data_IF_786779431767
#
_entry.id   IF_786779431767
#
_cell.length_a   1.000
_cell.length_b   1.000
_cell.length_c   1.000
_cell.angle_alpha   90.00
_cell.angle_beta   90.00
_cell.angle_gamma   90.00
#
_symmetry.space_group_name_H-M   'P 1'
#
loop_
_entity.id
_entity.type
_entity.pdbx_description
1 polymer ?
#
# COMPACT_ATOMS: atom_id res chain seq x y z
N UNK A 1 51.78 -42.15 -49.03
CA UNK A 1 51.72 -41.72 -47.82
C UNK A 1 50.71 -40.43 -47.57
N UNK A 2 49.33 -40.70 -47.31
CA UNK A 2 48.33 -39.61 -47.50
C UNK A 2 47.58 -39.37 -46.41
N UNK A 3 48.31 -38.08 -46.13
CA UNK A 3 47.67 -37.02 -44.73
C UNK A 3 45.92 -37.20 -44.94
N UNK A 4 45.20 -37.67 -44.13
CA UNK A 4 44.00 -37.35 -43.96
C UNK A 4 43.62 -36.20 -42.86
N UNK A 5 43.40 -35.15 -43.23
CA UNK A 5 42.91 -33.69 -42.41
C UNK A 5 41.40 -34.02 -42.16
N UNK A 6 41.03 -34.75 -40.94
CA UNK A 6 40.18 -34.56 -40.17
C UNK A 6 39.27 -32.92 -39.97
N UNK A 7 38.32 -31.91 -40.42
CA UNK A 7 37.58 -31.03 -40.26
C UNK A 7 36.74 -31.11 -39.15
N UNK A 8 37.23 -31.09 -37.99
CA UNK A 8 35.71 -31.01 -36.60
C UNK A 8 34.73 -29.57 -37.01
N UNK A 9 34.01 -30.02 -37.43
CA UNK A 9 32.67 -28.88 -37.71
C UNK A 9 32.45 -28.82 -36.35
N UNK A 10 32.36 -27.83 -35.61
CA UNK A 10 31.75 -27.59 -34.23
C UNK A 10 30.64 -27.53 -34.44
N UNK A 11 29.41 -27.79 -34.00
CA UNK A 11 28.24 -27.79 -34.04
C UNK A 11 27.64 -26.35 -32.94
N UNK A 12 27.88 -24.92 -33.39
CA UNK A 12 27.44 -24.28 -31.89
C UNK A 12 25.72 -24.72 -32.07
N UNK A 13 25.45 -25.31 -30.96
CA UNK A 13 24.23 -25.26 -30.14
C UNK A 13 23.53 -24.24 -30.10
N UNK A 14 22.67 -23.96 -30.66
CA UNK A 14 21.84 -22.74 -31.64
C UNK A 14 20.66 -22.82 -29.77
N UNK A 15 21.66 -21.40 -29.27
CA UNK A 15 20.73 -20.90 -28.02
C UNK A 15 19.38 -20.83 -28.50
N UNK A 16 18.63 -20.92 -27.04
CA UNK A 16 16.96 -21.47 -27.54
C UNK A 16 16.57 -19.81 -27.74
N UNK A 17 15.48 -20.26 -28.61
CA UNK A 17 15.19 -18.33 -28.67
C UNK A 17 14.17 -18.32 -27.68
N UNK A 18 14.95 -16.30 -27.28
CA UNK A 18 13.83 -15.94 -25.90
C UNK A 18 12.71 -15.47 -26.69
N UNK A 19 11.62 -16.09 -26.17
CA UNK A 19 9.93 -15.71 -26.32
C UNK A 19 9.54 -15.48 -25.09
N UNK A 20 9.09 -14.44 -24.95
CA UNK A 20 7.91 -14.27 -23.72
C UNK A 20 6.94 -14.96 -23.71
N UNK A 21 6.20 -15.47 -22.35
CA UNK A 21 5.76 -16.67 -22.04
C UNK A 21 3.90 -15.61 -22.40
N UNK A 22 4.05 -14.89 -22.37
CA UNK A 22 2.50 -13.57 -23.20
C UNK A 22 3.25 -12.71 -24.21
N UNK A 23 2.73 -12.68 -25.64
CA UNK A 23 3.05 -12.22 -26.30
C UNK A 23 1.69 -11.49 -27.40
N UNK A 24 1.61 -10.29 -27.83
CA UNK A 24 0.54 -9.86 -28.78
C UNK A 24 0.72 -10.59 -29.96
N UNK A 25 -0.60 -10.79 -30.83
CA UNK A 25 -0.53 -11.63 -31.86
C UNK A 25 0.27 -10.72 -33.01
N UNK A 26 0.89 -11.56 -33.95
CA UNK A 26 1.48 -10.76 -35.03
C UNK A 26 3.05 -10.54 -34.79
N UNK A 27 3.61 -10.45 -33.47
CA UNK A 27 5.48 -10.77 -33.69
C UNK A 27 5.75 -11.91 -33.45
N UNK A 28 6.44 -11.85 -34.36
CA UNK A 28 6.92 -13.91 -33.99
C UNK A 28 8.61 -13.88 -33.72
N UNK A 29 9.04 -12.80 -34.47
CA UNK A 29 10.93 -12.69 -34.13
C UNK A 29 11.29 -12.83 -32.51
N UNK A 30 12.21 -13.65 -32.64
CA UNK A 30 12.45 -13.83 -31.33
C UNK A 30 13.07 -12.45 -30.55
N UNK A 31 12.99 -12.55 -29.17
CA UNK A 31 13.36 -11.00 -28.35
C UNK A 31 15.06 -11.55 -28.63
N UNK A 32 16.08 -10.76 -28.20
CA UNK A 32 17.52 -10.60 -27.42
C UNK A 32 18.21 -10.27 -26.82
N UNK A 33 19.01 -10.97 -25.87
CA UNK A 33 19.46 -9.96 -24.49
C UNK A 33 20.75 -8.91 -25.53
N UNK A 34 19.97 -7.66 -25.38
CA UNK A 34 21.01 -6.53 -25.89
C UNK A 34 21.24 -5.46 -24.26
N UNK A 35 22.60 -5.33 -24.53
CA UNK A 35 23.63 -4.37 -23.81
C UNK A 35 22.37 -2.62 -23.65
N UNK A 36 22.40 -3.04 -22.30
CA UNK A 36 21.75 -1.09 -22.07
C UNK A 36 22.59 -0.09 -23.00
N UNK A 37 23.32 -0.02 -23.48
CA UNK A 37 24.63 0.66 -24.18
C UNK A 37 24.32 0.82 -25.84
N UNK A 38 23.40 -0.12 -25.92
CA UNK A 38 22.80 -0.46 -27.30
C UNK A 38 21.40 0.94 -27.49
N UNK A 39 20.82 0.99 -26.26
CA UNK A 39 19.42 1.42 -26.11
C UNK A 39 19.13 2.54 -25.65
N UNK A 40 20.60 2.89 -24.38
CA UNK A 40 20.43 3.75 -23.85
C UNK A 40 21.95 4.88 -24.04
N UNK A 41 21.52 6.24 -23.83
CA UNK A 41 22.95 7.50 -24.33
C UNK A 41 22.72 8.02 -23.62
N UNK A 42 23.75 7.93 -22.39
CA UNK A 42 23.86 8.60 -21.13
C UNK A 42 24.40 10.31 -22.02
N UNK A 43 23.74 11.33 -21.50
CA UNK A 43 24.35 12.82 -21.31
C UNK A 43 24.29 13.34 -20.20
N UNK A 44 24.85 14.65 -20.31
CA UNK A 44 25.42 15.34 -19.19
C UNK A 44 24.76 16.76 -19.06
N UNK A 45 23.77 17.32 -19.76
CA UNK A 45 23.76 18.58 -20.01
C UNK A 45 23.78 19.08 -18.49
N UNK A 46 24.29 20.11 -18.59
CA UNK A 46 24.17 21.03 -17.02
C UNK A 46 23.01 22.02 -16.88
N UNK A 47 22.48 22.32 -15.23
CA UNK A 47 21.59 23.15 -15.13
C UNK A 47 21.92 24.62 -15.17
N UNK A 48 22.40 24.84 -16.19
CA UNK A 48 22.79 26.43 -16.37
C UNK A 48 21.49 27.30 -16.49
N UNK A 49 20.55 26.62 -16.49
CA UNK A 49 18.92 27.44 -16.16
C UNK A 49 18.30 28.00 -15.36
N UNK A 50 19.18 26.71 -14.46
CA UNK A 50 18.92 27.42 -12.67
C UNK A 50 17.12 26.31 -12.74
N UNK A 51 17.00 24.91 -13.39
CA UNK A 51 15.71 23.99 -13.23
C UNK A 51 15.88 23.74 -12.09
N UNK A 52 14.07 23.27 -11.63
CA UNK A 52 13.78 23.17 -10.48
C UNK A 52 14.24 21.43 -10.26
N UNK A 53 15.12 21.08 -8.76
CA UNK A 53 15.35 19.72 -8.42
C UNK A 53 14.35 18.72 -8.15
N UNK A 54 14.26 18.12 -8.98
CA UNK A 54 13.47 16.96 -8.56
C UNK A 54 14.37 15.58 -7.84
N UNK A 55 13.86 14.66 -7.26
CA UNK A 55 14.46 13.18 -6.96
C UNK A 55 13.46 12.42 -7.78
N UNK A 56 13.91 11.03 -7.12
CA UNK A 56 13.63 9.96 -7.66
C UNK A 56 12.98 9.27 -7.03
N UNK A 57 11.56 8.64 -6.89
CA UNK A 57 10.78 8.07 -6.02
C UNK A 57 10.59 6.63 -5.98
N UNK A 58 10.26 5.90 -5.78
CA UNK A 58 9.90 4.41 -6.35
C UNK A 58 8.22 4.70 -6.32
N UNK A 59 7.53 5.55 -5.72
CA UNK A 59 6.08 5.48 -5.63
C UNK A 59 5.51 6.57 -6.86
N UNK A 60 6.58 7.72 -6.33
CA UNK A 60 5.90 8.71 -7.14
C UNK A 60 6.91 9.10 -8.96
N UNK A 61 7.61 8.11 -9.05
CA UNK A 61 8.38 8.51 -10.35
C UNK A 61 9.21 9.57 -9.47
N UNK A 62 9.97 10.29 -11.10
CA UNK A 62 10.75 11.50 -11.15
C UNK A 62 10.17 12.44 -10.45
N UNK A 63 9.80 13.56 -9.62
CA UNK A 63 8.95 14.21 -9.24
C UNK A 63 9.95 15.53 -8.05
N UNK A 64 9.15 16.82 -8.06
CA UNK A 64 9.84 17.80 -7.71
C UNK A 64 10.24 17.92 -5.97
N UNK A 65 11.53 17.77 -5.91
CA UNK A 65 12.11 17.28 -4.80
C UNK A 65 11.36 18.46 -3.60
N UNK A 66 10.68 19.43 -3.34
CA UNK A 66 10.31 20.51 -2.44
C UNK A 66 8.76 19.83 -2.30
N UNK A 67 7.89 19.48 -3.15
CA UNK A 67 6.74 19.38 -3.17
C UNK A 67 6.53 17.78 -2.72
N UNK A 68 7.71 16.45 -2.79
CA UNK A 68 7.75 14.71 -2.51
C UNK A 68 8.21 15.23 -0.71
N UNK A 69 9.13 16.19 -0.78
CA UNK A 69 9.75 16.12 1.07
C UNK A 69 9.87 17.19 1.92
N UNK A 70 8.84 18.16 1.32
CA UNK A 70 8.70 19.44 1.84
C UNK A 70 9.73 20.78 2.22
N UNK A 71 11.09 20.22 1.85
CA UNK A 71 12.33 21.11 1.49
C UNK A 71 12.94 20.68 0.51
N UNK A 72 14.12 21.36 0.08
CA UNK A 72 15.24 20.90 -0.50
C UNK A 72 16.51 20.48 0.13
N UNK A 73 16.88 19.56 -0.39
CA UNK A 73 18.32 18.88 0.04
C UNK A 73 18.87 19.04 -0.89
N UNK A 74 19.55 19.86 -2.01
CA UNK A 74 20.11 20.10 -2.63
C UNK A 74 20.78 21.04 -2.19
N UNK A 75 22.12 21.10 -3.51
CA UNK A 75 23.33 21.93 -3.33
C UNK A 75 22.85 23.08 -3.21
N UNK A 76 23.60 24.44 -2.73
CA UNK A 76 23.09 26.21 -3.20
C UNK A 76 23.37 26.08 -4.38
N UNK A 77 24.60 25.77 -5.23
CA UNK A 77 24.74 25.36 -6.76
C UNK A 77 23.91 24.84 -7.07
N UNK A 78 23.06 24.30 -8.25
CA UNK A 78 22.93 23.35 -8.89
C UNK A 78 23.59 23.45 -9.99
N UNK A 79 24.21 24.17 -10.56
CA UNK A 79 24.62 24.43 -12.06
C UNK A 79 25.32 23.48 -12.21
N UNK A 80 26.20 22.23 -11.57
CA UNK A 80 26.29 21.21 -12.04
C UNK A 80 25.24 19.85 -12.03
N UNK A 81 24.49 20.13 -11.94
CA UNK A 81 23.52 18.67 -11.88
C UNK A 81 22.92 18.87 -13.19
N UNK A 82 22.61 17.56 -13.18
CA UNK A 82 22.42 17.12 -14.68
C UNK A 82 20.77 17.39 -14.70
N UNK A 83 20.47 18.31 -16.42
CA UNK A 83 18.82 17.81 -16.52
C UNK A 83 18.77 16.49 -16.67
N UNK A 84 17.46 16.11 -16.54
CA UNK A 84 16.52 15.80 -16.99
C UNK A 84 15.19 16.38 -17.85
N UNK A 85 14.98 15.39 -18.90
CA UNK A 85 13.76 15.73 -19.66
C UNK A 85 12.45 14.93 -20.18
N UNK A 86 11.63 14.99 -20.51
CA UNK A 86 10.60 14.23 -20.97
C UNK A 86 11.56 13.07 -21.48
N UNK A 87 10.89 11.74 -20.96
CA UNK A 87 11.40 10.45 -21.62
C UNK A 87 12.70 9.77 -21.38
N UNK A 88 13.57 10.77 -20.39
CA UNK A 88 14.54 10.12 -19.99
C UNK A 88 14.41 9.14 -18.87
N UNK A 89 15.63 8.19 -18.96
CA UNK A 89 15.41 6.91 -18.20
C UNK A 89 16.76 7.17 -17.06
N UNK A 90 16.51 7.18 -15.95
CA UNK A 90 17.04 7.66 -14.99
C UNK A 90 17.55 6.87 -13.60
N UNK A 91 18.56 6.27 -13.55
CA UNK A 91 18.97 5.34 -12.79
C UNK A 91 19.88 6.00 -11.67
N UNK A 92 19.17 5.87 -10.12
CA UNK A 92 19.69 6.51 -8.92
C UNK A 92 20.33 5.00 -8.38
N UNK A 93 21.53 5.18 -7.32
CA UNK A 93 22.23 4.28 -6.90
C UNK A 93 21.69 4.11 -5.58
N UNK A 94 21.13 5.20 -4.89
CA UNK A 94 20.27 5.48 -3.48
C UNK A 94 19.76 3.78 -3.10
N UNK A 95 20.39 3.12 -1.99
CA UNK A 95 19.51 1.86 -1.73
C UNK A 95 18.42 2.18 -1.20
N UNK A 96 17.15 1.09 -1.37
CA UNK A 96 15.91 1.86 -0.80
C UNK A 96 15.97 -0.42 -0.04
N UNK A 97 15.33 -0.69 1.00
CA UNK A 97 15.20 -1.99 1.70
C UNK A 97 14.85 -3.00 0.35
N UNK A 98 14.03 -3.08 -0.22
CA UNK A 98 13.30 -3.47 -1.49
C UNK A 98 14.19 -3.63 -2.81
N UNK A 99 14.68 -2.32 -2.76
CA UNK A 99 15.92 -1.96 -4.11
C UNK A 99 17.25 -1.93 -3.63
N UNK A 100 18.05 -2.68 -3.02
CA UNK A 100 19.84 -2.18 -2.62
C UNK A 100 20.65 -1.51 -3.71
N UNK A 101 20.44 -2.06 -4.85
CA UNK A 101 20.90 -1.44 -5.51
C UNK A 101 21.06 -0.12 -6.58
N UNK A 102 19.71 0.37 -5.66
CA UNK A 102 19.24 1.56 -6.67
C UNK A 102 18.09 1.46 -7.25
N UNK A 103 17.21 2.39 -8.07
CA UNK A 103 15.67 2.18 -8.84
C UNK A 103 16.26 3.10 -9.91
N UNK A 104 15.43 2.37 -11.37
CA UNK A 104 15.32 2.91 -12.36
C UNK A 104 14.02 3.53 -12.99
N UNK A 105 13.74 4.87 -13.11
CA UNK A 105 12.68 5.44 -13.31
C UNK A 105 12.76 6.34 -14.70
N UNK A 106 11.57 6.48 -15.39
CA UNK A 106 11.42 7.31 -16.87
C UNK A 106 10.69 8.47 -16.40
N UNK A 107 11.73 9.66 -16.46
CA UNK A 107 10.62 11.02 -16.86
C UNK A 107 10.19 11.43 -17.58
N UNK A 108 8.78 12.00 -16.83
CA UNK A 108 7.12 11.98 -17.17
C UNK A 108 6.54 12.95 -17.17
N UNK A 109 7.53 13.54 -16.59
CA UNK A 109 7.19 15.63 -16.68
C UNK A 109 7.35 16.02 -17.99
N UNK A 110 7.04 17.04 -17.80
CA UNK A 110 6.74 18.07 -18.72
C UNK A 110 7.91 19.17 -18.71
N UNK A 111 8.86 19.31 -19.77
CA UNK A 111 9.94 20.16 -19.45
C UNK A 111 11.46 19.73 -19.46
N UNK A 112 12.02 20.42 -18.34
CA UNK A 112 13.10 20.55 -17.88
C UNK A 112 13.26 20.20 -16.25
N UNK A 113 14.53 19.24 -15.47
CA UNK A 113 14.01 19.56 -14.34
C UNK A 113 15.83 19.12 -14.05
N UNK A 114 16.56 19.75 -12.66
CA UNK A 114 17.48 19.11 -12.33
C UNK A 114 17.74 17.98 -11.53
N UNK A 115 18.47 17.11 -11.74
CA UNK A 115 18.63 16.07 -11.04
C UNK A 115 20.08 15.79 -10.57
N UNK A 116 20.46 14.76 -9.77
CA UNK A 116 21.27 14.81 -8.82
C UNK A 116 22.50 14.31 -10.12
N UNK A 117 23.81 14.98 -9.81
CA UNK A 117 24.84 14.36 -10.21
C UNK A 117 24.95 12.98 -10.06
N UNK A 118 24.42 12.28 -8.85
CA UNK A 118 25.16 11.13 -8.48
C UNK A 118 24.08 10.01 -9.56
N UNK A 119 23.22 10.59 -10.07
CA UNK A 119 22.28 9.87 -10.73
C UNK A 119 22.71 9.62 -12.33
N UNK A 120 22.10 8.29 -12.95
CA UNK A 120 22.55 8.34 -14.33
C UNK A 120 21.11 8.66 -15.07
N UNK A 121 21.65 9.45 -16.46
CA UNK A 121 20.71 10.11 -16.88
C UNK A 121 20.94 9.74 -18.49
N UNK A 122 19.86 9.14 -19.11
CA UNK A 122 19.98 8.08 -20.30
C UNK A 122 18.79 8.61 -21.05
N UNK A 123 19.22 8.87 -22.66
CA UNK A 123 18.49 9.04 -23.60
C UNK A 123 17.77 7.57 -24.15
N UNK A 124 16.93 7.08 -24.27
CA UNK A 124 15.73 6.20 -25.28
C UNK A 124 16.15 6.36 -26.32
N UNK A 125 16.00 5.63 -27.32
CA UNK A 125 15.84 5.83 -28.71
C UNK A 125 14.10 6.13 -29.30
N UNK A 126 13.24 5.60 -28.08
CA UNK A 126 12.06 5.92 -28.39
C UNK A 126 11.24 5.89 -26.71
N UNK A 127 10.23 6.63 -26.26
CA UNK A 127 9.69 6.77 -25.23
C UNK A 127 9.08 5.31 -24.89
N UNK A 128 8.60 4.90 -25.78
CA UNK A 128 8.00 3.34 -25.00
C UNK A 128 9.26 2.02 -24.88
N UNK A 129 10.54 2.38 -25.15
CA UNK A 129 11.52 0.93 -24.83
C UNK A 129 12.03 2.04 -23.53
N UNK A 130 11.63 2.98 -23.08
CA UNK A 130 12.25 3.73 -22.22
C UNK A 130 11.25 3.16 -21.08
N UNK A 131 9.73 3.38 -21.19
CA UNK A 131 9.06 2.75 -20.07
C UNK A 131 8.86 1.19 -20.15
N UNK A 132 9.33 0.50 -20.77
CA UNK A 132 9.76 -0.92 -20.90
C UNK A 132 10.78 -1.44 -19.75
N UNK A 133 12.03 -0.37 -19.90
CA UNK A 133 12.72 -0.48 -18.94
C UNK A 133 13.04 -0.27 -17.65
N UNK A 134 12.07 1.22 -17.56
CA UNK A 134 11.54 1.19 -16.15
C UNK A 134 10.97 0.21 -15.44
N UNK A 135 9.30 -0.73 -16.42
CA UNK A 135 8.79 -1.79 -16.12
C UNK A 135 10.06 -2.85 -15.68
N UNK A 136 10.66 -3.41 -16.34
CA UNK A 136 11.64 -4.24 -15.79
C UNK A 136 12.10 -3.95 -14.53
N UNK A 137 12.73 -3.05 -14.47
CA UNK A 137 13.16 -2.71 -12.65
C UNK A 137 12.30 -2.54 -11.73
N UNK A 138 11.22 -2.20 -11.87
CA UNK A 138 9.89 -2.08 -10.89
C UNK A 138 9.84 -3.57 -10.07
N UNK A 139 10.51 -4.70 -10.57
CA UNK A 139 10.60 -5.76 -9.86
C UNK A 139 11.74 -5.97 -9.25
N UNK A 140 12.09 -5.85 -7.68
CA UNK A 140 12.87 -5.96 -6.75
C UNK A 140 13.57 -7.14 -7.25
N UNK A 141 13.13 -8.59 -7.60
CA UNK A 141 13.69 -9.35 -8.02
C UNK A 141 14.19 -9.77 -9.28
N UNK A 142 13.68 -8.98 -9.81
CA UNK A 142 14.55 -8.31 -11.94
C UNK A 142 15.74 -7.43 -11.28
N UNK A 143 15.22 -6.30 -10.86
CA UNK A 143 16.62 -5.12 -10.38
C UNK A 143 17.52 -5.92 -9.98
N UNK A 144 17.46 -7.00 -9.03
CA UNK A 144 18.75 -7.61 -8.16
C UNK A 144 19.30 -8.78 -8.34
N UNK A 145 18.11 -9.31 -9.76
CA UNK A 145 19.26 -10.06 -10.29
C UNK A 145 20.23 -9.84 -11.90
N UNK A 146 19.68 -8.56 -12.62
CA UNK A 146 20.30 -7.97 -12.81
C UNK A 146 21.41 -6.70 -12.85
N UNK A 147 21.46 -6.40 -11.55
CA UNK A 147 22.16 -5.41 -10.99
C UNK A 147 23.36 -6.41 -10.21
N UNK A 148 23.39 -7.33 -9.87
CA UNK A 148 24.28 -8.08 -8.61
C UNK A 148 25.85 -8.64 -9.56
N UNK A 149 25.49 -8.97 -10.65
CA UNK A 149 26.58 -9.41 -12.01
C UNK A 149 27.48 -8.47 -11.90
N UNK A 150 26.55 -7.09 -11.65
CA UNK A 150 27.54 -5.54 -12.38
C UNK A 150 28.27 -5.07 -10.84
N UNK A 151 27.69 -5.63 -10.00
CA UNK A 151 28.04 -5.10 -8.32
C UNK A 151 29.77 -4.68 -8.61
N UNK A 152 30.56 -4.03 -8.23
CA UNK A 152 32.18 -3.66 -7.82
C UNK A 152 32.14 -3.87 -6.26
N UNK A 153 32.93 -4.60 -6.13
CA UNK A 153 33.42 -3.67 -4.25
C UNK A 153 34.49 -3.08 -4.51
N UNK A 154 33.88 -2.07 -3.55
CA UNK A 154 35.03 -0.85 -3.95
C UNK A 154 35.62 -1.33 -2.27
N UNK A 155 36.53 -0.22 -1.81
CA UNK A 155 37.29 0.01 -1.24
C UNK A 155 36.09 0.32 0.34
N UNK A 156 36.46 -0.46 1.08
CA UNK A 156 35.92 -0.80 2.46
C UNK A 156 33.96 -1.22 1.98
N UNK A 157 34.30 -2.05 1.23
CA UNK A 157 32.98 -2.97 1.41
C UNK A 157 31.72 -1.95 0.77
N UNK A 158 32.14 -0.83 -0.36
CA UNK A 158 30.77 -0.14 -0.77
C UNK A 158 30.58 -0.64 -1.87
N UNK A 159 29.26 -1.30 -2.27
CA UNK A 159 28.88 -1.31 -3.48
C UNK A 159 28.73 -0.32 -4.34
N UNK A 160 29.54 -0.08 -5.37
CA UNK A 160 29.48 0.65 -6.56
C UNK A 160 29.28 -0.02 -7.64
N UNK A 161 27.87 0.85 -8.57
CA UNK A 161 27.50 0.50 -10.45
C UNK A 161 27.87 1.89 -10.86
N UNK A 162 28.69 2.21 -11.72
CA UNK A 162 28.73 3.32 -12.47
C UNK A 162 27.98 3.03 -13.63
N UNK A 163 27.76 4.72 -14.08
CA UNK A 163 26.80 4.23 -15.23
C UNK A 163 26.87 3.37 -16.60
N UNK A 164 28.77 3.44 -16.73
CA UNK A 164 29.41 2.71 -17.68
C UNK A 164 29.03 1.17 -17.13
N UNK A 165 29.17 0.87 -16.10
CA UNK A 165 28.53 -0.58 -15.91
C UNK A 165 27.57 -1.04 -15.69
N UNK A 166 26.60 0.24 -15.53
CA UNK A 166 24.97 -0.37 -15.57
C UNK A 166 24.52 -0.25 -17.19
N UNK A 167 25.27 0.65 -18.22
CA UNK A 167 25.26 0.56 -19.48
C UNK A 167 25.34 -0.95 -20.21
N UNK A 168 26.51 -1.80 -19.19
CA UNK A 168 26.64 -2.91 -20.41
C UNK A 168 25.95 -4.42 -19.41
N UNK A 169 25.02 -3.94 -18.64
CA UNK A 169 24.23 -4.82 -18.05
C UNK A 169 23.21 -5.43 -19.52
N UNK A 170 22.57 -6.21 -19.98
CA UNK A 170 21.65 -7.05 -21.01
C UNK A 170 20.71 -7.32 -20.36
N UNK A 171 19.74 -6.51 -20.98
CA UNK A 171 18.17 -7.17 -20.97
C UNK A 171 17.54 -7.79 -22.27
N UNK A 172 16.56 -8.21 -21.82
CA UNK A 172 15.78 -9.17 -23.03
C UNK A 172 15.06 -8.23 -23.31
N UNK A 173 14.77 -7.94 -24.79
CA UNK A 173 14.52 -6.63 -25.64
C UNK A 173 13.86 -7.14 -26.62
N UNK A 174 12.22 -6.62 -27.09
CA UNK A 174 11.77 -6.74 -28.15
C UNK A 174 12.60 -6.06 -29.63
N UNK A 175 12.67 -7.02 -30.56
CA UNK A 175 13.29 -6.51 -31.64
C UNK A 175 12.66 -5.04 -32.41
N UNK A 176 11.53 -4.95 -32.22
CA UNK A 176 10.82 -4.02 -33.19
C UNK A 176 10.01 -3.12 -32.34
N UNK A 177 10.28 -1.80 -33.00
CA UNK A 177 9.68 -0.59 -31.92
C UNK A 177 7.92 -0.36 -32.15
N UNK A 178 7.53 -1.53 -32.79
CA UNK A 178 6.22 -1.78 -33.18
C UNK A 178 5.82 -2.95 -31.62
N UNK A 179 6.41 -3.44 -31.44
CA UNK A 179 6.23 -4.49 -30.70
C UNK A 179 6.41 -3.78 -28.94
N UNK A 180 7.61 -3.18 -28.95
CA UNK A 180 7.87 -1.87 -27.80
C UNK A 180 6.94 -1.12 -27.31
N UNK A 181 6.07 -0.36 -28.49
CA UNK A 181 5.03 0.55 -28.58
C UNK A 181 3.66 -0.11 -27.65
N UNK A 182 3.34 -1.17 -28.58
CA UNK A 182 2.56 -2.07 -28.27
C UNK A 182 2.52 -2.55 -26.22
N UNK A 183 4.01 -3.06 -25.80
CA UNK A 183 3.66 -3.53 -25.25
C UNK A 183 3.84 -2.52 -23.90
N UNK A 184 4.30 -0.59 -24.35
CA UNK A 184 4.31 -0.25 -23.74
C UNK A 184 2.91 0.78 -22.98
N UNK A 185 2.00 0.98 -24.31
CA UNK A 185 0.26 1.13 -24.61
C UNK A 185 -0.10 0.50 -23.27
N UNK A 186 0.10 -1.11 -23.76
CA UNK A 186 -0.79 -2.10 -22.40
C UNK A 186 -0.50 -1.50 -21.18
N UNK A 187 0.91 -1.41 -20.60
CA UNK A 187 1.41 -1.51 -19.31
C UNK A 187 1.08 0.12 -18.81
N UNK A 188 0.59 1.53 -19.44
CA UNK A 188 0.59 2.22 -19.49
C UNK A 188 -1.14 2.76 -19.51
N UNK A 189 -2.05 1.52 -19.99
CA UNK A 189 -3.78 2.03 -19.96
C UNK A 189 -3.47 0.93 -18.46
N UNK A 190 -3.27 -0.02 -18.06
CA UNK A 190 -3.02 -0.87 -16.61
C UNK A 190 -2.64 0.20 -15.31
N UNK A 191 -1.59 0.77 -15.75
CA UNK A 191 -1.52 1.79 -14.62
C UNK A 191 -2.22 3.32 -14.61
N UNK A 192 -3.07 3.26 -15.91
CA UNK A 192 -4.07 4.42 -15.59
C UNK A 192 -5.35 4.21 -15.30
N UNK A 193 -5.48 2.84 -15.34
CA UNK A 193 -6.93 1.79 -15.05
C UNK A 193 -6.37 1.69 -13.21
N UNK A 194 -5.54 1.63 -12.94
CA UNK A 194 -4.71 1.66 -11.17
C UNK A 194 -5.16 2.87 -10.81
N UNK A 195 -5.17 3.98 -11.49
CA UNK A 195 -5.10 5.24 -10.90
C UNK A 195 -5.83 6.03 -10.67
N UNK A 196 -7.32 5.24 -12.00
CA UNK A 196 -8.76 5.77 -12.01
C UNK A 196 -9.24 4.86 -10.89
N UNK A 197 -9.24 3.88 -10.50
CA UNK A 197 -9.83 3.00 -9.42
C UNK A 197 -9.07 3.18 -7.97
N UNK A 198 -8.11 4.07 -8.37
CA UNK A 198 -7.47 4.52 -6.52
C UNK A 198 -8.27 5.65 -6.51
N UNK A 199 -8.25 6.87 -7.40
CA UNK A 199 -9.19 8.07 -7.25
C UNK A 199 -10.27 7.53 -6.94
N UNK A 200 -11.35 6.60 -7.52
CA UNK A 200 -12.56 6.39 -7.16
C UNK A 200 -12.66 6.05 -5.93
N UNK A 201 -11.66 5.01 -5.27
CA UNK A 201 -12.00 4.60 -4.10
C UNK A 201 -11.67 5.59 -2.86
N UNK A 202 -10.80 6.19 -3.23
CA UNK A 202 -10.47 7.77 -2.28
C UNK A 202 -11.66 8.59 -2.02
N UNK A 203 -12.45 9.01 -3.40
CA UNK A 203 -13.70 9.67 -3.76
C UNK A 203 -14.87 9.09 -2.84
N UNK A 204 -14.87 8.02 -2.95
CA UNK A 204 -16.01 7.24 -2.26
C UNK A 204 -15.53 6.95 -0.75
N UNK A 205 -14.44 6.88 -0.07
CA UNK A 205 -14.19 6.73 1.17
C UNK A 205 -14.70 8.60 1.64
N UNK A 206 -14.03 9.93 1.25
CA UNK A 206 -14.35 10.65 1.61
C UNK A 206 -15.88 11.49 1.03
N UNK A 207 -16.61 10.37 0.03
CA UNK A 207 -18.61 10.47 0.29
C UNK A 207 -18.89 10.08 1.20
N UNK A 208 -18.28 8.68 1.86
CA UNK A 208 -18.65 7.89 2.73
C UNK A 208 -19.02 8.68 4.33
N UNK A 209 -17.42 9.76 4.50
CA UNK A 209 -16.77 10.21 5.33
C UNK A 209 -17.83 11.62 5.22
N UNK A 210 -18.46 12.24 4.86
CA UNK A 210 -19.39 13.55 4.67
C UNK A 210 -20.62 13.06 4.36
N UNK A 211 -21.41 11.47 4.35
CA UNK A 211 -22.66 11.11 4.62
C UNK A 211 -22.70 10.71 6.09
N UNK A 212 -21.77 10.10 7.02
CA UNK A 212 -21.52 9.59 8.03
C UNK A 212 -21.56 11.16 9.12
N UNK A 213 -20.92 12.18 8.98
CA UNK A 213 -21.12 13.26 9.59
C UNK A 213 -22.08 13.76 9.76
N UNK A 214 -23.07 13.76 8.77
CA UNK A 214 -24.45 14.68 7.99
C UNK A 214 -25.81 13.85 8.66
N UNK A 215 -25.32 12.13 8.57
CA UNK A 215 -26.22 11.24 9.17
C UNK A 215 -26.58 11.12 10.61
N UNK A 216 -25.40 11.07 11.48
CA UNK A 216 -24.93 11.96 12.78
C UNK A 216 -24.94 13.21 13.15
N UNK A 217 -25.74 12.99 14.85
CA UNK A 217 -25.59 14.85 15.38
C UNK A 217 -24.40 14.86 15.61
N UNK A 218 -23.84 16.17 15.10
CA UNK A 218 -22.75 16.96 15.76
C UNK A 218 -22.30 17.01 17.35
N UNK A 219 -21.18 17.32 17.87
CA UNK A 219 -21.20 18.01 19.03
C UNK A 219 -22.31 18.97 19.92
N UNK A 220 -23.27 18.89 20.58
CA UNK A 220 -24.14 19.86 20.94
C UNK A 220 -25.36 19.77 20.39
N UNK A 221 -25.36 19.21 19.29
CA UNK A 221 -26.75 18.49 18.10
C UNK A 221 -27.46 17.47 18.76
N UNK A 222 -28.80 17.50 18.72
CA UNK A 222 -29.69 16.01 18.98
C UNK A 222 -30.17 15.53 18.14
N UNK A 223 -29.99 16.23 16.94
CA UNK A 223 -30.46 15.47 15.34
C UNK A 223 -29.35 15.74 14.55
N UNK A 224 -29.71 14.73 13.67
CA UNK A 224 -28.46 14.86 12.51
C UNK A 224 -29.03 15.62 11.25
N UNK A 225 -28.03 16.78 10.59
CA UNK A 225 -28.47 17.41 9.33
C UNK A 225 -29.20 17.11 8.27
N UNK A 226 -28.93 15.36 8.00
CA UNK A 226 -29.19 14.50 6.92
C UNK A 226 -30.59 13.71 7.75
N UNK A 227 -31.42 13.45 7.36
CA UNK A 227 -32.52 12.65 7.82
C UNK A 227 -33.13 11.91 6.88
N UNK A 228 -33.19 10.89 6.93
CA UNK A 228 -34.33 10.24 5.75
C UNK A 228 -35.90 10.60 5.64
N UNK A 229 -36.29 10.68 4.63
CA UNK A 229 -37.49 11.37 4.63
C UNK A 229 -38.75 10.36 5.62
N UNK A 230 -38.61 9.37 5.69
CA UNK A 230 -39.61 8.72 6.46
C UNK A 230 -39.01 8.46 8.37
N UNK A 231 -38.12 9.57 8.79
CA UNK A 231 -37.73 9.82 9.92
C UNK A 231 -37.13 11.29 10.41
N UNK A 232 -38.28 11.88 9.45
CA UNK A 232 -38.04 13.32 9.87
C UNK A 232 -38.93 14.02 10.80
N UNK A 233 -39.50 13.62 11.05
CA UNK A 233 -40.66 13.66 12.28
C UNK A 233 -40.53 12.86 13.33
N UNK A 234 -39.12 12.06 13.05
CA UNK A 234 -38.93 11.11 14.48
C UNK A 234 -38.68 11.50 15.55
N UNK A 235 -38.26 12.79 15.72
CA UNK A 235 -37.60 13.66 17.67
C UNK A 235 -36.44 13.51 17.27
N UNK A 236 -35.85 14.19 18.71
CA UNK A 236 -34.37 13.90 18.93
C UNK A 236 -34.26 12.59 19.06
N UNK A 237 -33.02 11.94 19.16
CA UNK A 237 -32.30 10.82 19.34
C UNK A 237 -31.86 11.06 20.77
N UNK A 238 -32.20 9.63 21.50
CA UNK A 238 -31.31 9.54 22.63
C UNK A 238 -30.43 9.26 22.74
N UNK A 239 -30.17 9.87 24.25
CA UNK A 239 -28.79 9.88 24.68
C UNK A 239 -28.42 8.46 25.70
N UNK A 240 -27.53 7.49 25.40
CA UNK A 240 -27.54 6.34 25.60
C UNK A 240 -25.89 5.92 26.09
N UNK A 241 -25.91 5.33 27.02
CA UNK A 241 -24.18 5.18 27.62
C UNK A 241 -23.80 3.64 26.59
N UNK A 242 -23.00 3.43 26.69
CA UNK A 242 -22.22 2.28 25.57
C UNK A 242 -23.00 0.80 26.21
N UNK A 243 -23.21 1.16 27.58
CA UNK A 243 -23.84 -0.24 28.42
C UNK A 243 -24.92 -0.07 28.08
N UNK A 244 -25.80 0.61 27.82
CA UNK A 244 -27.06 0.04 27.87
C UNK A 244 -27.49 0.00 25.79
N UNK A 245 -26.32 0.70 24.83
CA UNK A 245 -26.84 0.06 24.01
C UNK A 245 -26.63 -1.57 24.02
N UNK A 246 -25.52 -2.53 24.71
CA UNK A 246 -25.18 -4.08 24.24
C UNK A 246 -24.38 -4.33 25.79
N UNK A 247 -24.24 -5.53 25.97
CA UNK A 247 -23.45 -5.79 26.96
C UNK A 247 -21.82 -5.71 26.25
N UNK A 248 -21.00 -5.01 27.36
CA UNK A 248 -19.76 -4.90 27.36
C UNK A 248 -19.01 -5.98 27.83
N UNK A 249 -18.03 -6.53 26.83
CA UNK A 249 -17.14 -7.88 27.41
C UNK A 249 -15.63 -7.64 27.40
N UNK A 250 -15.07 -7.50 28.33
CA UNK A 250 -13.31 -7.37 27.74
C UNK A 250 -13.12 -8.76 27.20
N UNK A 251 -12.22 -9.10 26.26
CA UNK A 251 -11.26 -10.03 26.38
C UNK A 251 -10.47 -10.68 26.98
N UNK A 252 -10.38 -11.71 27.06
CA UNK A 252 -9.39 -12.97 27.93
C UNK A 252 -8.40 -13.90 26.76
N UNK A 253 -7.55 -14.14 27.29
CA UNK A 253 -6.37 -14.63 26.46
C UNK A 253 -6.19 -16.49 27.07
N UNK A 254 -6.63 -17.44 26.24
CA UNK A 254 -6.65 -18.43 27.33
C UNK A 254 -4.89 -18.89 27.61
N UNK A 255 -4.62 -19.58 27.78
CA UNK A 255 -3.17 -20.31 28.25
C UNK A 255 -1.97 -20.26 27.18
N UNK A 256 -0.85 -19.32 26.89
CA UNK A 256 -0.24 -19.91 25.78
C UNK A 256 0.14 -20.92 26.04
N UNK A 257 0.69 -21.69 27.23
CA UNK A 257 1.38 -22.93 28.11
C UNK A 257 0.63 -24.07 27.31
N UNK A 258 -0.67 -24.30 26.70
CA UNK A 258 -1.72 -25.17 26.41
C UNK A 258 -1.77 -24.83 25.18
N UNK A 259 -0.47 -25.41 23.75
CA UNK A 259 -1.08 -25.60 22.48
C UNK A 259 -1.95 -26.00 22.02
N UNK A 260 -2.63 -26.83 22.93
CA UNK A 260 -4.01 -27.57 22.27
C UNK A 260 -5.28 -26.56 21.78
N UNK A 261 -4.99 -25.82 22.94
CA UNK A 261 -6.36 -24.41 22.84
C UNK A 261 -6.07 -23.59 21.51
N UNK A 262 -5.36 -23.53 20.95
CA UNK A 262 -4.83 -23.05 19.37
C UNK A 262 -4.85 -23.84 18.19
N UNK A 263 -4.91 -23.05 17.10
CA UNK A 263 -4.43 -23.64 15.89
C UNK A 263 -5.96 -24.19 15.13
N UNK A 264 -7.11 -23.86 15.94
CA UNK A 264 -8.94 -23.95 15.24
C UNK A 264 -9.02 -23.48 14.39
N UNK A 265 -10.55 -23.48 14.36
CA UNK A 265 -11.16 -22.54 13.29
C UNK A 265 -11.73 -21.21 13.97
N UNK A 266 -11.78 -21.09 15.26
CA UNK A 266 -12.40 -20.59 15.68
C UNK A 266 -11.67 -18.74 16.29
N UNK A 267 -12.14 -17.74 15.39
CA UNK A 267 -10.99 -16.56 15.11
C UNK A 267 -10.91 -16.35 16.89
N UNK A 268 -9.20 -15.35 16.92
CA UNK A 268 -9.05 -14.95 18.34
C UNK A 268 -8.37 -13.74 17.66
N UNK A 269 -9.06 -12.66 18.22
CA UNK A 269 -9.24 -11.22 17.74
C UNK A 269 -8.16 -10.27 18.64
N UNK A 270 -7.10 -9.55 17.83
CA UNK A 270 -6.05 -9.03 18.52
C UNK A 270 -5.92 -7.69 18.23
N UNK A 271 -5.25 -6.59 18.82
CA UNK A 271 -4.90 -4.79 18.01
C UNK A 271 -4.45 -5.11 16.73
N UNK A 272 -3.63 -5.83 16.34
CA UNK A 272 -3.11 -5.96 15.44
C UNK A 272 -3.85 -6.93 13.92
N UNK A 273 -5.07 -7.55 14.26
CA UNK A 273 -6.09 -7.98 13.67
C UNK A 273 -7.05 -6.73 12.86
N UNK A 274 -6.89 -5.79 13.75
CA UNK A 274 -8.11 -4.82 13.38
C UNK A 274 -7.35 -3.72 12.53
N UNK A 275 -7.68 -3.61 11.00
CA UNK A 275 -7.19 -2.88 10.35
C UNK A 275 -8.56 -1.28 10.07
N UNK A 276 -8.26 -0.66 8.89
CA UNK A 276 -8.86 -0.14 8.41
C UNK A 276 -10.50 -0.30 7.66
N UNK A 277 -10.72 -1.63 7.38
CA UNK A 277 -11.52 -1.68 7.24
C UNK A 277 -12.61 -2.56 8.07
N UNK A 278 -14.01 -2.66 7.68
CA UNK A 278 -15.32 -2.48 8.95
C UNK A 278 -15.38 -4.07 9.76
N UNK A 279 -15.39 -4.88 8.70
CA UNK A 279 -14.96 -6.40 9.22
C UNK A 279 -13.66 -7.29 9.32
N UNK A 280 -13.79 -7.79 10.43
CA UNK A 280 -12.65 -9.12 10.71
C UNK A 280 -13.17 -9.89 10.41
N UNK A 281 -12.82 -10.04 9.03
CA UNK A 281 -12.85 -12.05 8.31
C UNK A 281 -11.93 -12.77 8.74
N UNK A 282 -10.51 -12.55 9.13
CA UNK A 282 -9.74 -13.74 9.45
C UNK A 282 -9.01 -12.92 10.24
N UNK A 283 -8.27 -13.55 11.28
CA UNK A 283 -6.84 -13.48 12.30
C UNK A 283 -5.91 -14.39 12.58
N UNK A 284 -4.97 -13.75 12.87
CA UNK A 284 -3.50 -14.42 12.84
C UNK A 284 -3.51 -15.56 13.42
N UNK A 285 -4.14 -15.62 14.43
CA UNK A 285 -4.67 -16.79 15.64
C UNK A 285 -5.93 -17.01 15.80
N UNK A 286 -6.07 -18.61 15.64
CA UNK A 286 -7.20 -19.54 16.02
C UNK A 286 -7.47 -19.80 16.97
N UNK A 287 -8.36 -20.08 17.76
CA UNK A 287 -8.53 -21.31 18.95
C UNK A 287 -9.08 -22.45 18.17
N UNK A 288 -9.42 -23.39 19.11
CA UNK A 288 -9.97 -24.47 18.86
C UNK A 288 -11.08 -24.25 19.93
N UNK A 289 -12.51 -25.34 19.44
CA UNK A 289 -13.30 -24.92 20.62
C UNK A 289 -13.02 -25.70 22.45
N UNK A 290 -11.91 -26.37 22.42
CA UNK A 290 -11.43 -26.02 24.10
C UNK A 290 -10.82 -24.83 24.54
N UNK A 291 -9.84 -24.31 23.57
CA UNK A 291 -9.47 -22.78 23.94
C UNK A 291 -10.38 -21.76 23.61
N UNK A 292 -11.38 -21.99 23.26
CA UNK A 292 -12.56 -20.70 22.87
C UNK A 292 -13.74 -21.08 24.32
N UNK A 293 -13.33 -22.33 25.02
CA UNK A 293 -14.48 -21.95 26.38
C UNK A 293 -13.69 -21.86 27.29
N UNK A 294 -12.03 -21.95 27.08
CA UNK A 294 -11.65 -20.34 28.12
C UNK A 294 -11.18 -19.01 27.77
N UNK A 295 -12.37 -19.02 26.96
CA UNK A 295 -12.38 -17.45 27.30
C UNK A 295 -13.63 -16.70 26.99
N UNK A 296 -13.89 -15.35 26.92
CA UNK A 296 -15.44 -14.61 26.87
C UNK A 296 -15.65 -15.12 25.40
N UNK A 297 -16.58 -15.94 25.15
CA UNK A 297 -17.26 -15.71 23.56
C UNK A 297 -18.38 -14.67 23.19
N UNK A 298 -17.81 -13.82 22.12
CA UNK A 298 -18.66 -12.70 21.73
C UNK A 298 -19.47 -13.53 20.38
N UNK A 299 -20.39 -12.83 20.45
CA UNK A 299 -21.08 -13.29 19.06
C UNK A 299 -20.68 -12.52 17.49
N UNK A 300 -21.27 -13.26 16.40
CA UNK A 300 -21.25 -12.44 15.18
C UNK A 300 -21.71 -10.95 15.45
N UNK A 301 -21.32 -9.97 14.92
CA UNK A 301 -22.12 -8.74 14.40
C UNK A 301 -21.35 -7.81 15.66
N UNK A 302 -21.16 -8.67 16.92
CA UNK A 302 -20.42 -7.49 17.82
C UNK A 302 -19.41 -6.77 17.41
N UNK A 303 -19.30 -5.54 17.92
CA UNK A 303 -18.53 -4.26 17.54
C UNK A 303 -16.76 -4.40 18.78
N UNK A 304 -15.92 -4.59 18.06
CA UNK A 304 -14.66 -4.77 18.84
C UNK A 304 -14.00 -2.81 18.94
N UNK A 305 -13.69 -2.94 19.82
CA UNK A 305 -13.07 -1.79 20.23
C UNK A 305 -11.91 -1.74 21.04
N UNK A 306 -10.53 -1.38 20.50
CA UNK A 306 -9.19 -1.10 21.30
C UNK A 306 -9.33 -0.28 22.57
N UNK A 307 -9.16 -0.68 23.72
CA UNK A 307 -8.91 -0.03 24.93
C UNK A 307 -7.71 -0.06 25.32
N UNK A 308 -6.98 -0.62 24.88
CA UNK A 308 -5.52 -0.48 25.33
C UNK A 308 -4.43 -0.26 24.39
N UNK A 309 -3.18 0.20 24.89
CA UNK A 309 -1.73 0.72 23.91
C UNK A 309 -2.07 1.66 22.77
N UNK A 310 -0.78 1.81 22.27
CA UNK A 310 -0.61 2.83 20.65
C UNK A 310 -1.92 2.56 19.69
N UNK A 311 -2.67 1.20 19.32
CA UNK A 311 -3.58 1.83 18.65
C UNK A 311 -5.21 1.60 19.25
N UNK A 312 -5.32 2.47 20.47
CA UNK A 312 -6.51 2.54 21.18
C UNK A 312 -7.62 3.67 20.33
N UNK A 313 -8.60 3.03 20.15
CA UNK A 313 -9.70 3.70 19.40
C UNK A 313 -10.13 3.35 17.99
N UNK A 314 -9.34 2.08 17.80
CA UNK A 314 -9.56 1.24 16.62
C UNK A 314 -10.74 0.45 16.71
N UNK A 315 -11.70 0.14 15.69
CA UNK A 315 -13.03 -0.10 16.03
C UNK A 315 -13.13 -1.02 14.37
N UNK A 316 -13.89 -2.33 14.96
CA UNK A 316 -13.69 -3.06 13.94
C UNK A 316 -15.43 -4.04 14.25
N UNK A 317 -15.94 -4.67 13.88
CA UNK A 317 -17.13 -5.55 13.75
C UNK A 317 -16.32 -7.26 13.08
N UNK A 318 -16.82 -7.75 14.23
CA UNK A 318 -16.33 -9.53 13.71
C UNK A 318 -17.77 -10.23 13.20
N UNK A 319 -17.53 -10.79 11.98
CA UNK A 319 -18.15 -11.19 10.97
C UNK A 319 -18.41 -12.88 11.95
N UNK A 320 -18.13 -13.43 12.21
CA UNK A 320 -17.97 -14.75 13.28
C UNK A 320 -18.24 -14.80 14.31
N UNK A 321 -18.54 -15.69 15.54
CA UNK A 321 -18.45 -16.17 16.32
C UNK A 321 -16.76 -15.86 16.89
N UNK A 322 -16.40 -15.23 17.89
CA UNK A 322 -14.94 -15.02 17.80
C UNK A 322 -14.53 -14.83 19.60
N UNK A 323 -13.43 -14.73 20.04
CA UNK A 323 -12.67 -14.28 21.70
C UNK A 323 -12.19 -13.23 20.88
N UNK A 324 -11.60 -12.59 21.82
CA UNK A 324 -10.65 -11.30 21.77
C UNK A 324 -9.66 -11.46 22.97
N UNK A 325 -8.50 -11.00 22.19
CA UNK A 325 -7.83 -9.97 24.09
C UNK A 325 -8.30 -9.54 24.52
N UNK A 326 -7.41 -8.94 25.84
CA UNK A 326 -7.96 -8.36 26.90
C UNK A 326 -7.56 -6.97 26.19
N UNK A 327 -7.23 -6.63 25.50
CA UNK A 327 -6.93 -4.83 25.38
C UNK A 327 -7.82 -4.61 24.38
N UNK A 328 -8.83 -5.95 23.90
CA UNK A 328 -9.66 -4.95 23.26
C UNK A 328 -11.75 -5.20 24.00
N UNK A 329 -12.39 -4.47 24.29
CA UNK A 329 -13.75 -4.08 24.94
C UNK A 329 -14.70 -4.25 23.57
N UNK A 330 -15.57 -5.81 23.73
CA UNK A 330 -16.44 -6.31 22.89
C UNK A 330 -17.92 -5.54 23.17
N UNK A 331 -18.80 -4.44 22.45
CA UNK A 331 -20.06 -4.45 22.23
C UNK A 331 -20.43 -5.00 21.82
N UNK A 332 -21.73 -6.17 22.78
CA UNK A 332 -22.63 -6.88 21.72
C UNK A 332 -23.66 -6.26 21.91
N UNK A 333 -24.56 -6.14 20.79
CA UNK A 333 -25.26 -4.97 20.94
C UNK A 333 -26.84 -5.98 21.32
N UNK A 334 -27.66 -5.08 22.12
CA UNK A 334 -28.82 -5.76 22.92
C UNK A 334 -30.18 -5.82 21.21
N UNK A 335 -31.26 -6.54 21.20
CA UNK A 335 -32.35 -6.23 20.77
C UNK A 335 -32.66 -4.70 20.22
N UNK A 336 -32.59 -4.43 21.00
CA UNK A 336 -32.76 -2.59 20.88
C UNK A 336 -31.76 -2.19 20.07
N UNK A 337 -31.08 -2.22 19.52
CA UNK A 337 -29.93 -1.62 18.73
C UNK A 337 -29.32 -2.46 17.57
N UNK A 338 -29.24 -2.26 16.57
CA UNK A 338 -28.97 -2.33 15.18
C UNK A 338 -26.99 -2.36 15.03
N UNK A 339 -26.35 -3.97 15.55
CA UNK A 339 -25.26 -4.29 15.41
C UNK A 339 -24.46 -3.07 14.28
N UNK A 340 -24.89 -2.86 13.05
CA UNK A 340 -24.54 -1.88 11.90
C UNK A 340 -24.16 -0.64 12.26
N UNK A 341 -25.61 0.12 13.43
CA UNK A 341 -25.51 1.12 13.69
C UNK A 341 -24.19 1.56 14.83
N UNK A 342 -24.13 0.43 15.83
CA UNK A 342 -23.06 0.74 17.22
C UNK A 342 -22.10 0.27 16.31
N UNK A 343 -21.54 -0.05 15.28
CA UNK A 343 -20.45 0.24 14.79
C UNK A 343 -20.03 1.90 14.32
N UNK A 344 -20.79 2.00 13.41
CA UNK A 344 -20.99 3.35 13.01
C UNK A 344 -20.86 4.67 13.92
N UNK A 345 -21.49 4.54 15.31
CA UNK A 345 -21.82 5.72 16.29
C UNK A 345 -20.49 5.04 17.37
N UNK A 346 -19.54 4.16 17.23
CA UNK A 346 -18.42 4.08 17.89
C UNK A 346 -17.24 4.45 17.20
N UNK A 347 -17.19 4.11 15.70
CA UNK A 347 -16.63 4.49 14.91
C UNK A 347 -16.40 5.85 14.60
N UNK A 348 -17.17 6.96 14.93
CA UNK A 348 -17.52 8.31 14.92
C UNK A 348 -17.01 9.37 16.41
N UNK A 349 -17.15 8.12 17.64
CA UNK A 349 -16.70 8.82 18.42
C UNK A 349 -15.76 8.25 19.05
N UNK A 350 -14.69 7.32 17.83
CA UNK A 350 -13.51 6.51 18.38
C UNK A 350 -12.74 7.56 19.04
N UNK A 351 -12.14 8.63 18.18
CA UNK A 351 -11.15 9.31 18.49
C UNK A 351 -11.51 10.06 19.98
N UNK A 352 -12.79 10.57 20.20
CA UNK A 352 -13.00 11.78 21.58
C UNK A 352 -13.13 10.32 22.40
N UNK A 353 -13.45 9.07 22.59
CA UNK A 353 -13.44 7.66 23.57
C UNK A 353 -11.55 7.62 23.67
N UNK A 354 -10.80 7.32 22.30
CA UNK A 354 -9.37 7.48 22.56
C UNK A 354 -8.87 8.42 23.39
N UNK A 355 -9.30 9.93 23.86
CA UNK A 355 -8.68 10.79 24.50
C UNK A 355 -9.35 10.87 25.70
N UNK A 356 -9.90 9.99 26.04
CA UNK A 356 -10.11 9.31 27.73
C UNK A 356 -9.28 8.41 28.58
N UNK A 357 -8.52 8.07 27.61
CA UNK A 357 -7.24 6.64 28.05
C UNK A 357 -5.83 7.52 28.84
N UNK A 358 -6.27 8.71 29.06
CA UNK A 358 -4.96 10.06 30.00
C UNK A 358 -4.14 9.26 28.47
N UNK A 359 -2.86 10.37 29.36
CA UNK A 359 -1.15 10.57 28.81
C UNK A 359 -0.20 9.18 29.57
N UNK A 360 -0.78 8.22 29.95
CA UNK A 360 0.45 7.23 30.48
C UNK A 360 0.73 6.32 29.33
N UNK A 361 2.03 5.83 29.85
CA UNK A 361 3.35 5.24 29.23
C UNK A 361 2.78 4.01 28.41
N UNK A 362 1.18 3.81 28.99
CA UNK A 362 0.57 2.37 28.12
C UNK A 362 -1.03 3.13 28.42
N UNK A 363 -1.46 3.84 27.51
CA UNK A 363 -2.65 4.17 27.64
C UNK A 363 -4.32 3.53 27.54
N UNK A 364 -4.71 3.53 28.51
CA UNK A 364 -5.52 2.37 28.89
C UNK A 364 -7.19 2.95 29.08
N UNK A 365 -8.20 2.75 28.65
CA UNK A 365 -9.65 2.87 28.68
C UNK A 365 -10.29 1.77 29.71
N UNK A 366 -10.30 1.56 30.95
CA UNK A 366 -11.04 0.21 31.26
C UNK A 366 -12.89 -0.18 30.72
N UNK A 367 -12.80 -1.42 31.18
CA UNK A 367 -14.48 -1.72 30.99
C UNK A 367 -15.44 -0.33 31.52
N UNK A 368 -15.67 -0.19 32.86
CA UNK A 368 -16.54 0.80 33.23
C UNK A 368 -16.05 2.18 32.62
N UNK A 369 -15.44 2.68 32.32
CA UNK A 369 -15.00 3.96 31.71
C UNK A 369 -15.62 3.92 30.29
N UNK A 370 -15.39 3.12 29.31
CA UNK A 370 -15.76 2.80 28.61
C UNK A 370 -17.38 2.33 27.72
N UNK A 371 -17.84 1.80 28.93
CA UNK A 371 -19.48 1.55 29.21
C UNK A 371 -20.17 2.34 29.58
N UNK A 372 -19.37 3.79 30.13
CA UNK A 372 -20.39 4.89 30.70
C UNK A 372 -20.11 5.91 29.57
N UNK A 373 -19.62 5.70 28.76
CA UNK A 373 -19.91 6.78 27.33
C UNK A 373 -21.03 7.24 26.83
N UNK A 374 -21.45 8.04 26.59
CA UNK A 374 -22.47 8.72 25.94
C UNK A 374 -22.56 8.65 24.75
N UNK A 375 -23.69 8.27 23.83
CA UNK A 375 -23.48 8.19 22.51
C UNK A 375 -25.04 8.57 22.03
N UNK A 376 -25.55 9.35 20.97
CA UNK A 376 -26.85 9.41 20.63
C UNK A 376 -27.10 8.37 19.92
N UNK A 377 -28.43 7.64 19.93
CA UNK A 377 -29.00 7.20 19.01
C UNK A 377 -30.84 7.09 18.74
N UNK A 378 -30.99 6.97 17.22
CA UNK A 378 -32.42 6.96 17.27
C UNK A 378 -33.26 5.53 17.65
N UNK A 379 -34.20 5.93 17.13
CA UNK A 379 -35.30 4.39 17.33
C UNK A 379 -34.81 3.44 16.34
N UNK A 380 -34.67 1.78 16.77
CA UNK A 380 -34.33 0.49 16.11
C UNK A 380 -34.80 0.76 14.34
N UNK A 381 -35.61 0.81 14.00
CA UNK A 381 -35.84 1.09 12.41
C UNK A 381 -35.09 2.50 11.66
N UNK A 382 -34.50 3.39 12.58
CA UNK A 382 -33.62 4.48 11.72
C UNK A 382 -32.49 3.97 11.93
N UNK A 383 -31.97 3.25 13.04
CA UNK A 383 -30.73 2.82 12.82
C UNK A 383 -30.49 1.68 12.15
N UNK A 384 -31.24 0.63 11.83
CA UNK A 384 -31.06 -0.59 10.47
C UNK A 384 -31.05 0.40 9.30
N UNK A 385 -31.93 2.10 8.75
CA UNK A 385 -31.77 2.21 7.88
C UNK A 385 -30.58 3.21 7.90
N UNK A 386 -30.30 3.18 8.51
CA UNK A 386 -28.63 3.86 9.27
C UNK A 386 -27.63 3.34 8.48
N UNK A 387 -27.85 1.70 8.82
CA UNK A 387 -26.79 0.84 9.00
C UNK A 387 -26.70 0.17 7.87
N UNK A 388 -28.02 0.24 7.24
CA UNK A 388 -28.16 -0.43 5.50
C UNK A 388 -27.64 1.00 4.18
N UNK A 389 -27.14 1.99 4.82
CA UNK A 389 -26.57 2.77 3.61
C UNK A 389 -25.43 3.01 3.09
#
# INVERSE_FOLDING_TARGET
>A
MSSKTKTTVTKEEAKPALVPKLRFPGFTAPWAYEPLSKVLKEHKFKNTSGRDVFSVSMEYGIVNQIELLGRSFAAADTSHYTIGRRYDVVYTKSPLKAFPFGIVKQCKFDGEAALSPLYGVFTPPNPHLGLMIEAYFESPNRSIAFLTPLCQKGAKNTIQITNTTFLSGKLPLPPTPAEQQKIAECLSSLDELMAAQARKVDALKTHKKGLMQQLFPREGETEPRLRFPEFQNAGEWADNSVGEMGKVVTGSTPSTAQPAFYGGGIPFVSPADISDMRFVVQTKTTLTAEGFAETRPIRAGSVLFVCIGSTIGKVAQNVHDCATNQQINAVVPSFKHSDGFVYFALSLASERIALLAGRQAVPIINKSLFSSVRVLAPKLPEQQRIASC
#
